data_IF_662141461627
#
_entry.id   IF_662141461627
#
_cell.length_a   1.000
_cell.length_b   1.000
_cell.length_c   1.000
_cell.angle_alpha   90.00
_cell.angle_beta   90.00
_cell.angle_gamma   90.00
#
_symmetry.space_group_name_H-M   'P 1'
#
loop_
_entity.id
_entity.type
_entity.pdbx_description
1 polymer ?
#
# COMPACT_ATOMS: atom_id res chain seq x y z
N UNK A 1 47.32 20.33 39.57
CA UNK A 1 47.54 19.18 38.74
C UNK A 1 46.08 18.59 37.59
N UNK A 2 45.88 19.60 36.78
CA UNK A 2 44.93 19.13 35.37
C UNK A 2 46.30 19.75 34.40
N UNK A 3 46.43 18.72 33.71
CA UNK A 3 46.61 18.93 32.27
C UNK A 3 46.72 17.02 32.07
N UNK A 4 45.98 17.33 30.75
CA UNK A 4 46.95 15.62 29.83
C UNK A 4 45.96 14.42 30.55
N UNK A 5 44.62 14.82 29.75
CA UNK A 5 43.88 13.00 29.04
C UNK A 5 43.59 13.88 27.27
N UNK A 6 43.85 14.66 26.72
CA UNK A 6 43.55 15.12 25.57
C UNK A 6 44.42 14.13 24.20
N UNK A 7 45.25 13.29 24.50
CA UNK A 7 46.19 13.13 23.12
C UNK A 7 46.26 11.56 23.06
N UNK A 8 45.32 10.83 23.52
CA UNK A 8 45.18 9.59 22.80
C UNK A 8 44.62 8.99 22.07
N UNK A 9 43.78 9.41 21.52
CA UNK A 9 43.01 8.46 20.50
C UNK A 9 43.08 8.83 18.63
N UNK A 10 44.33 9.07 18.28
CA UNK A 10 44.48 9.18 16.91
C UNK A 10 44.30 7.25 16.33
N UNK A 11 43.46 6.70 16.64
CA UNK A 11 42.98 5.48 15.62
C UNK A 11 43.75 5.99 14.24
N UNK A 12 45.27 5.61 13.97
CA UNK A 12 45.61 4.58 13.09
C UNK A 12 44.79 3.36 12.43
N UNK A 13 43.80 4.01 11.95
CA UNK A 13 42.77 3.07 11.00
C UNK A 13 44.14 2.46 10.19
N UNK A 14 44.96 0.74 10.52
CA UNK A 14 45.23 -0.21 10.15
C UNK A 14 44.63 -0.72 8.80
N UNK A 15 45.11 -0.29 7.51
CA UNK A 15 45.00 -0.52 6.44
C UNK A 15 44.38 -1.99 6.63
N UNK A 16 43.52 -2.89 6.48
CA UNK A 16 42.72 -4.42 6.07
C UNK A 16 41.86 -3.90 5.11
N UNK A 17 41.25 -3.17 4.69
CA UNK A 17 40.15 -2.98 3.20
C UNK A 17 40.59 -1.37 3.02
N UNK A 18 40.68 -1.36 1.60
CA UNK A 18 40.73 -0.28 1.32
C UNK A 18 39.26 0.55 0.68
N UNK A 19 38.34 -0.23 1.22
CA UNK A 19 36.90 0.02 1.35
C UNK A 19 36.34 1.11 2.41
N UNK A 20 36.50 2.58 2.75
CA UNK A 20 36.07 3.22 3.47
C UNK A 20 34.44 3.81 3.68
N UNK A 21 33.20 2.84 2.75
CA UNK A 21 32.21 3.05 2.82
C UNK A 21 31.56 4.40 2.65
N UNK A 22 32.97 5.16 2.04
CA UNK A 22 32.35 6.54 2.39
C UNK A 22 31.93 7.45 0.69
N UNK A 23 32.24 6.35 -0.22
CA UNK A 23 31.60 6.73 -1.59
C UNK A 23 30.33 6.78 -1.77
N UNK A 24 29.87 7.95 -2.57
CA UNK A 24 28.22 8.40 -3.23
C UNK A 24 28.17 7.41 -4.11
N UNK A 25 26.55 6.59 -4.10
CA UNK A 25 26.43 6.03 -5.22
C UNK A 25 26.67 6.29 -6.51
N UNK A 26 26.28 7.69 -6.99
CA UNK A 26 26.97 8.15 -8.03
C UNK A 26 28.50 7.94 -8.07
N UNK A 27 28.95 7.71 -7.17
CA UNK A 27 30.65 7.30 -7.63
C UNK A 27 30.88 5.84 -7.47
N UNK A 28 30.48 5.32 -7.02
CA UNK A 28 30.91 3.75 -6.72
C UNK A 28 29.75 2.65 -8.24
N UNK A 29 28.83 3.36 -8.16
CA UNK A 29 28.01 2.39 -8.77
C UNK A 29 26.98 3.62 -10.02
N UNK A 30 27.60 4.33 -10.93
CA UNK A 30 26.98 5.16 -12.16
C UNK A 30 26.17 4.60 -12.77
N UNK A 31 26.20 3.20 -12.94
CA UNK A 31 25.14 2.35 -13.43
C UNK A 31 23.85 2.27 -12.66
N UNK A 32 23.67 1.87 -11.63
CA UNK A 32 22.64 1.96 -10.66
C UNK A 32 22.16 3.28 -10.33
N UNK A 33 23.17 4.36 -10.23
CA UNK A 33 22.39 5.91 -9.92
C UNK A 33 21.97 6.68 -11.17
N UNK A 34 22.25 5.86 -12.39
CA UNK A 34 21.61 6.02 -13.63
C UNK A 34 20.25 5.62 -13.87
N UNK A 35 19.93 4.43 -13.30
CA UNK A 35 18.73 3.64 -12.83
C UNK A 35 17.87 4.33 -12.64
N UNK A 36 18.64 4.84 -11.46
CA UNK A 36 17.64 5.43 -10.06
C UNK A 36 16.91 6.92 -10.33
N UNK A 37 18.22 7.35 -11.64
CA UNK A 37 17.81 9.39 -11.92
C UNK A 37 16.85 8.70 -13.26
N UNK A 38 16.66 8.04 -13.60
CA UNK A 38 15.73 7.40 -14.93
C UNK A 38 14.53 7.33 -14.45
N UNK A 39 14.39 6.38 -13.13
CA UNK A 39 12.96 5.97 -12.36
C UNK A 39 12.70 7.35 -12.23
N UNK A 40 13.60 8.33 -10.89
CA UNK A 40 12.97 9.90 -10.63
C UNK A 40 12.23 10.56 -11.54
N UNK A 41 12.79 10.57 -12.75
CA UNK A 41 12.56 11.04 -14.39
C UNK A 41 11.05 10.79 -14.23
N UNK A 42 11.12 9.19 -14.67
CA UNK A 42 9.69 9.14 -14.93
C UNK A 42 8.59 9.32 -13.87
N UNK A 43 8.83 9.18 -13.07
CA UNK A 43 8.16 9.59 -11.92
C UNK A 43 7.76 11.08 -11.81
N UNK A 44 8.36 11.68 -12.07
CA UNK A 44 8.57 13.50 -12.48
C UNK A 44 7.35 13.50 -13.55
N UNK A 45 7.63 12.85 -14.87
CA UNK A 45 6.83 13.14 -16.07
C UNK A 45 5.71 12.24 -15.97
N UNK A 46 5.17 11.43 -15.37
CA UNK A 46 3.94 10.54 -15.69
C UNK A 46 3.31 10.62 -14.41
N UNK A 47 1.65 10.24 -14.92
CA UNK A 47 0.74 10.55 -14.27
C UNK A 47 0.05 8.70 -13.64
N UNK A 48 0.64 9.13 -12.18
CA UNK A 48 0.57 7.62 -11.67
C UNK A 48 -0.83 7.45 -11.06
N UNK A 49 -1.54 6.59 -11.30
CA UNK A 49 -3.09 6.15 -10.95
C UNK A 49 -3.28 4.75 -10.41
N UNK A 50 -2.01 4.17 -9.93
CA UNK A 50 -2.32 3.08 -9.11
C UNK A 50 -2.43 3.54 -7.77
N UNK A 51 -3.63 2.46 -7.58
CA UNK A 51 -4.46 3.10 -6.23
C UNK A 51 -3.78 2.56 -4.73
N UNK A 52 -2.62 1.58 -5.15
CA UNK A 52 -1.93 1.39 -3.97
C UNK A 52 -0.21 2.21 -4.07
N UNK A 53 -0.31 2.90 -4.82
CA UNK A 53 1.15 3.80 -4.88
C UNK A 53 0.83 4.97 -4.27
N UNK A 54 1.92 5.70 -3.53
CA UNK A 54 1.72 7.13 -3.52
C UNK A 54 3.43 7.44 -3.41
N UNK A 55 3.30 8.91 -2.87
CA UNK A 55 4.91 9.30 -2.89
C UNK A 55 4.91 9.99 -0.95
N UNK A 56 6.04 9.14 -1.17
CA UNK A 56 6.77 9.53 0.44
C UNK A 56 7.41 10.77 1.12
N UNK A 57 7.01 11.34 1.87
CA UNK A 57 8.22 12.33 2.73
C UNK A 57 9.40 12.43 2.61
N UNK A 58 10.14 13.09 2.12
CA UNK A 58 11.66 13.89 2.67
C UNK A 58 12.32 12.97 4.06
N UNK A 59 11.46 13.10 5.04
CA UNK A 59 11.53 12.62 6.56
C UNK A 59 11.21 11.31 6.40
N UNK A 60 10.80 10.31 5.71
CA UNK A 60 10.59 9.29 5.95
C UNK A 60 11.93 8.55 5.31
N UNK A 61 12.13 9.21 4.01
CA UNK A 61 13.33 9.17 3.13
C UNK A 61 14.93 9.53 3.81
N UNK A 62 15.04 10.01 4.62
CA UNK A 62 16.02 9.90 5.69
C UNK A 62 15.87 8.97 6.66
N UNK A 63 14.83 8.68 7.26
CA UNK A 63 15.04 7.57 8.20
C UNK A 63 15.28 6.32 7.60
N UNK A 64 14.51 5.97 6.41
CA UNK A 64 15.30 4.64 5.68
C UNK A 64 16.65 4.68 4.89
N UNK A 65 17.27 6.02 4.94
CA UNK A 65 18.89 5.87 4.54
C UNK A 65 19.32 6.32 5.94
N UNK A 66 18.98 6.17 7.12
CA UNK A 66 19.27 6.21 8.31
C UNK A 66 20.50 5.15 9.13
N UNK A 67 21.71 5.08 9.59
CA UNK A 67 22.25 3.95 10.52
C UNK A 67 21.63 3.24 11.08
N UNK A 68 19.97 3.59 11.48
CA UNK A 68 19.32 2.28 11.78
C UNK A 68 19.24 1.00 11.10
N UNK A 69 19.42 1.23 9.88
CA UNK A 69 20.02 -0.09 9.06
C UNK A 69 21.08 -1.20 9.33
N UNK A 70 22.18 -0.33 9.99
CA UNK A 70 23.27 -0.77 10.70
C UNK A 70 22.86 -2.37 11.72
N UNK A 71 21.60 -1.97 12.74
CA UNK A 71 21.27 -2.18 13.92
C UNK A 71 20.37 -4.00 13.98
N UNK A 72 21.03 -4.88 14.82
CA UNK A 72 20.43 -5.71 14.39
C UNK A 72 19.14 -5.69 15.94
N UNK A 73 17.80 -6.23 16.42
CA UNK A 73 17.00 -5.50 16.88
C UNK A 73 15.99 -6.83 17.28
N UNK A 74 16.71 -8.76 17.38
CA UNK A 74 15.74 -9.68 17.10
C UNK A 74 14.94 -9.77 18.90
N UNK A 75 13.47 -9.77 19.06
CA UNK A 75 12.48 -9.95 20.42
C UNK A 75 12.23 -8.57 20.39
N UNK A 76 11.69 -7.78 20.97
CA UNK A 76 10.61 -6.75 21.13
C UNK A 76 11.18 -5.52 22.32
N UNK A 77 11.10 -4.70 22.47
CA UNK A 77 11.50 -3.44 23.55
C UNK A 77 11.85 -4.00 24.37
N UNK A 78 12.29 -4.04 25.37
CA UNK A 78 12.97 -4.78 26.78
C UNK A 78 13.08 -5.96 26.51
N UNK A 79 13.22 -6.73 26.03
CA UNK A 79 13.22 -8.31 25.59
C UNK A 79 14.19 -8.25 24.26
N UNK A 80 14.97 -7.85 23.89
CA UNK A 80 15.93 -7.80 22.98
C UNK A 80 16.56 -9.26 23.25
N UNK A 81 17.09 -9.93 22.14
CA UNK A 81 18.05 -11.02 21.89
C UNK A 81 19.74 -10.54 22.04
N UNK A 82 20.35 -9.27 21.78
CA UNK A 82 20.88 -8.88 21.07
C UNK A 82 21.45 -7.48 21.91
N UNK A 83 22.10 -7.26 22.75
CA UNK A 83 22.71 -5.83 23.34
C UNK A 83 22.92 -5.05 22.47
N UNK A 84 23.03 -3.57 23.00
CA UNK A 84 22.62 -1.80 22.75
C UNK A 84 21.61 -1.60 22.54
N UNK A 85 20.56 -2.03 22.05
CA UNK A 85 18.94 -1.61 21.80
C UNK A 85 18.22 -0.82 22.51
N UNK A 86 18.81 0.01 23.67
CA UNK A 86 18.22 1.09 24.26
C UNK A 86 18.04 2.07 23.51
N UNK A 87 18.61 2.59 22.06
CA UNK A 87 17.85 3.62 21.34
C UNK A 87 16.96 3.36 20.80
N UNK A 88 17.18 2.06 20.42
CA UNK A 88 16.17 1.31 19.43
C UNK A 88 15.11 0.82 19.93
N UNK A 89 14.75 0.51 21.07
CA UNK A 89 13.31 0.07 21.95
C UNK A 89 12.44 1.66 21.90
N UNK A 90 13.42 3.08 21.84
CA UNK A 90 12.72 4.23 22.06
C UNK A 90 12.27 4.78 20.80
N UNK A 91 12.77 4.05 20.03
CA UNK A 91 12.64 4.29 18.35
C UNK A 91 11.06 3.11 18.12
N UNK A 92 11.07 2.28 18.38
CA UNK A 92 9.92 1.09 18.49
C UNK A 92 9.06 1.43 18.76
N UNK A 93 9.06 2.21 20.47
CA UNK A 93 8.18 2.64 21.39
C UNK A 93 7.11 4.05 20.74
N UNK A 94 8.07 4.64 20.26
CA UNK A 94 7.55 5.72 19.65
C UNK A 94 6.66 5.31 18.36
N UNK A 95 7.03 4.52 17.29
CA UNK A 95 6.15 4.30 16.63
C UNK A 95 5.19 3.68 16.82
N UNK A 96 4.71 2.67 17.84
CA UNK A 96 4.24 1.85 18.63
C UNK A 96 2.73 2.98 19.20
N UNK A 97 3.19 4.09 19.77
CA UNK A 97 3.11 5.19 20.39
C UNK A 97 1.97 6.54 19.37
N UNK A 98 2.59 6.79 18.69
CA UNK A 98 2.48 7.52 17.59
C UNK A 98 1.48 6.85 16.93
N UNK A 99 1.49 6.13 16.46
CA UNK A 99 0.04 4.96 15.60
C UNK A 99 -0.86 4.80 15.88
N UNK A 100 -0.90 4.22 17.67
CA UNK A 100 -2.06 4.42 18.98
C UNK A 100 -2.89 5.65 18.64
N UNK A 101 -1.83 6.94 18.82
CA UNK A 101 -2.68 8.23 19.18
C UNK A 101 -3.34 8.39 17.63
N UNK A 102 -2.37 7.88 16.14
CA UNK A 102 -2.97 8.60 14.92
C UNK A 102 -4.84 8.21 14.51
N UNK A 103 -4.71 6.68 15.19
CA UNK A 103 -5.74 6.06 15.08
C UNK A 103 -6.97 6.43 16.57
N UNK A 104 -6.35 7.20 17.15
CA UNK A 104 -7.33 7.27 18.23
C UNK A 104 -7.69 6.44 19.39
N UNK A 105 -6.64 5.14 19.24
CA UNK A 105 -6.49 4.21 20.14
C UNK A 105 -5.76 4.44 21.47
N UNK A 106 -4.75 5.72 21.62
CA UNK A 106 -4.54 6.09 23.08
C UNK A 106 -4.78 7.49 23.55
N UNK A 107 -5.26 7.46 24.89
CA UNK A 107 -5.71 8.50 25.09
C UNK A 107 -4.69 9.36 25.97
N UNK A 108 -4.11 10.80 25.52
CA UNK A 108 -3.70 11.38 26.20
C UNK A 108 -2.82 11.16 27.93
N UNK A 109 -1.78 11.18 27.60
CA UNK A 109 -1.41 10.82 29.62
C UNK A 109 -1.14 9.21 29.68
N UNK A 110 -2.08 8.22 28.72
CA UNK A 110 -1.94 6.99 29.21
C UNK A 110 -0.66 6.27 28.50
N UNK A 111 -0.72 5.21 29.14
CA UNK A 111 1.08 4.13 28.77
C UNK A 111 0.63 3.50 27.79
N UNK A 112 1.71 2.86 26.99
CA UNK A 112 1.47 1.95 26.06
C UNK A 112 0.41 0.78 26.83
N UNK A 113 0.80 0.43 27.66
CA UNK A 113 0.70 -1.12 28.18
C UNK A 113 -1.41 -0.61 29.13
N UNK A 114 -1.43 0.53 29.05
CA UNK A 114 -3.24 0.76 29.42
C UNK A 114 -3.89 0.72 28.32
N UNK A 115 -3.54 0.91 27.00
CA UNK A 115 -4.34 1.12 26.24
C UNK A 115 -5.15 -0.24 26.09
N UNK A 116 -6.35 -0.01 25.21
CA UNK A 116 -7.37 -1.02 25.51
C UNK A 116 -6.86 -2.18 23.98
N UNK A 117 -6.03 -1.43 22.76
CA UNK A 117 -5.24 -1.71 22.04
C UNK A 117 -3.56 -1.60 22.06
N UNK A 118 -3.18 -2.46 21.73
CA UNK A 118 -1.64 -2.76 21.12
C UNK A 118 -1.36 -2.85 19.41
N UNK A 119 -0.11 -2.70 19.10
CA UNK A 119 0.36 -2.82 17.82
C UNK A 119 1.56 -3.01 17.28
N UNK A 120 1.55 -4.32 16.60
CA UNK A 120 3.31 -4.72 16.40
C UNK A 120 4.05 -3.95 15.27
N UNK A 121 4.35 -3.05 14.83
CA UNK A 121 5.48 -2.58 13.73
C UNK A 121 6.14 -3.23 13.18
N UNK A 122 6.74 -4.37 13.51
CA UNK A 122 7.92 -5.47 13.00
C UNK A 122 7.70 -6.10 11.64
N UNK A 123 6.26 -6.11 10.91
CA UNK A 123 6.24 -7.25 9.95
C UNK A 123 6.50 -6.28 8.87
N UNK A 124 7.02 -6.84 7.95
CA UNK A 124 7.99 -6.46 6.78
C UNK A 124 7.55 -5.54 6.10
N UNK A 125 5.98 -6.34 5.90
CA UNK A 125 4.98 -5.50 5.03
C UNK A 125 3.64 -6.28 4.93
N UNK A 126 2.46 -6.18 4.19
CA UNK A 126 1.22 -6.02 4.89
C UNK A 126 0.84 -7.63 4.39
N UNK A 127 1.88 -8.75 3.02
CA UNK A 127 1.16 -9.90 2.99
C UNK A 127 1.99 -10.72 4.65
N UNK A 128 3.19 -10.51 4.57
CA UNK A 128 3.75 -10.81 6.33
C UNK A 128 2.93 -10.98 7.02
N UNK A 129 2.21 -9.81 7.27
CA UNK A 129 1.57 -9.14 8.60
C UNK A 129 0.29 -9.77 8.64
N UNK A 130 -0.30 -10.40 7.80
CA UNK A 130 -1.31 -11.11 7.41
C UNK A 130 -1.47 -12.43 7.52
N UNK A 131 -0.07 -12.68 7.35
CA UNK A 131 0.22 -13.90 7.36
C UNK A 131 0.82 -14.68 9.09
N UNK A 132 1.22 -14.14 9.55
CA UNK A 132 1.64 -13.80 10.91
C UNK A 132 -0.05 -14.16 11.81
N UNK A 133 -0.84 -13.38 11.41
CA UNK A 133 -2.27 -12.98 11.88
C UNK A 133 -2.71 -14.48 11.71
N UNK A 134 -2.66 -14.95 10.94
CA UNK A 134 -3.09 -16.28 10.67
C UNK A 134 -2.11 -17.53 11.56
N UNK A 135 -1.02 -17.35 11.15
CA UNK A 135 -0.28 -17.73 11.88
C UNK A 135 -0.37 -18.18 13.67
N UNK A 136 -0.68 -16.97 14.00
CA UNK A 136 -1.19 -16.64 15.38
C UNK A 136 -2.38 -17.37 15.91
N UNK A 137 -3.53 -17.08 15.18
CA UNK A 137 -4.65 -17.37 15.54
C UNK A 137 -5.29 -19.12 14.80
N UNK A 138 -4.60 -19.81 14.07
CA UNK A 138 -5.26 -20.92 13.30
C UNK A 138 -4.29 -21.65 13.22
N UNK A 139 -4.59 -22.78 13.78
CA UNK A 139 -3.92 -24.55 13.47
C UNK A 139 -3.85 -24.61 12.02
N UNK A 140 -2.93 -25.33 11.45
CA UNK A 140 -2.98 -25.83 9.91
C UNK A 140 -4.13 -26.88 9.81
N UNK A 141 -4.74 -26.37 8.43
CA UNK A 141 -6.21 -26.71 8.12
C UNK A 141 -7.74 -26.27 8.68
N UNK A 142 -6.98 -25.28 9.90
CA UNK A 142 -8.31 -24.48 10.38
C UNK A 142 -9.14 -23.77 8.96
N UNK A 143 -10.13 -23.16 9.26
CA UNK A 143 -10.96 -22.57 8.44
C UNK A 143 -11.00 -21.00 8.37
N UNK A 144 -10.22 -20.30 7.31
CA UNK A 144 -10.42 -19.00 6.98
C UNK A 144 -11.78 -18.52 6.22
N UNK A 145 -12.13 -17.80 6.36
CA UNK A 145 -13.39 -16.81 5.47
C UNK A 145 -12.93 -15.70 4.96
N UNK A 146 -12.88 -15.59 4.30
CA UNK A 146 -12.12 -14.03 3.05
C UNK A 146 -12.99 -13.83 2.49
N UNK A 147 -12.89 -12.62 1.68
CA UNK A 147 -13.92 -11.95 0.59
C UNK A 147 -13.16 -12.54 -0.28
N UNK A 148 -13.46 -12.54 -1.17
CA UNK A 148 -13.61 -13.05 -2.45
C UNK A 148 -12.41 -12.27 -3.52
N UNK A 149 -11.33 -12.58 -4.26
CA UNK A 149 -10.33 -11.84 -4.90
C UNK A 149 -11.40 -10.82 -5.97
N UNK A 150 -12.46 -11.36 -6.85
CA UNK A 150 -13.17 -10.87 -7.62
C UNK A 150 -13.97 -9.56 -7.33
N UNK A 151 -14.24 -9.67 -6.13
CA UNK A 151 -15.45 -8.93 -5.03
C UNK A 151 -14.48 -7.63 -4.22
N UNK A 152 -13.11 -7.74 -4.76
CA UNK A 152 -12.06 -6.75 -3.54
C UNK A 152 -11.32 -7.52 -2.99
N UNK A 153 -11.55 -8.38 -2.56
CA UNK A 153 -10.53 -9.18 -1.40
C UNK A 153 -8.60 -9.15 -1.90
N UNK A 154 -8.34 -9.67 -1.07
CA UNK A 154 -6.56 -9.39 -1.17
C UNK A 154 -6.31 -10.96 -1.62
N UNK A 155 -4.86 -11.49 -2.14
CA UNK A 155 -4.56 -12.29 -2.33
C UNK A 155 -4.33 -13.02 -1.14
N UNK A 156 -3.99 -12.53 0.20
CA UNK A 156 -3.27 -13.17 1.53
C UNK A 156 -4.64 -13.62 2.08
N UNK A 157 -5.50 -13.17 1.67
CA UNK A 157 -6.76 -13.86 2.49
C UNK A 157 -7.01 -14.96 2.07
N UNK A 158 -6.03 -15.91 1.33
CA UNK A 158 -6.31 -17.49 1.19
C UNK A 158 -6.97 -17.51 -0.34
N UNK A 159 -6.64 -16.91 -1.56
CA UNK A 159 -6.86 -17.14 -2.92
C UNK A 159 -6.19 -18.31 -3.67
N UNK A 160 -7.53 -18.84 -3.98
CA UNK A 160 -6.95 -20.12 -4.94
C UNK A 160 -7.95 -20.53 -6.04
N UNK A 161 -7.63 -21.35 -6.74
CA UNK A 161 -8.26 -21.71 -8.06
C UNK A 161 -8.78 -23.08 -7.86
N UNK A 162 -9.69 -23.64 -8.92
CA UNK A 162 -9.40 -24.73 -8.57
C UNK A 162 -8.42 -26.25 -8.64
N UNK A 163 -7.51 -25.22 -9.75
CA UNK A 163 -6.15 -26.10 -10.12
C UNK A 163 -5.04 -26.10 -9.22
N UNK A 164 -4.99 -24.92 -8.66
CA UNK A 164 -3.95 -24.39 -8.11
C UNK A 164 -3.99 -23.34 -6.71
N UNK A 165 -3.85 -23.84 -5.39
CA UNK A 165 -3.17 -22.81 -4.54
C UNK A 165 -2.43 -21.98 -4.61
N UNK A 166 -2.88 -20.41 -4.53
CA UNK A 166 -2.34 -19.55 -5.05
C UNK A 166 -1.44 -18.35 -3.90
N UNK A 167 -2.60 -18.55 -2.61
CA UNK A 167 -1.77 -17.56 -1.43
C UNK A 167 -0.86 -18.87 -0.48
N UNK A 168 -0.29 -18.60 0.11
CA UNK A 168 0.26 -19.46 0.86
C UNK A 168 -0.71 -19.69 1.97
N UNK A 169 -1.22 -18.39 2.39
CA UNK A 169 -2.48 -18.83 3.34
C UNK A 169 -3.43 -20.11 2.85
N UNK A 170 -3.63 -20.14 1.40
CA UNK A 170 -4.38 -21.15 0.64
C UNK A 170 -3.86 -22.96 1.23
N UNK A 171 -2.35 -22.30 1.05
CA UNK A 171 -1.53 -24.05 1.44
C UNK A 171 -1.82 -24.25 2.60
N UNK A 172 -1.78 -23.31 3.60
CA UNK A 172 -1.97 -23.83 5.17
C UNK A 172 -3.29 -24.06 5.66
N UNK A 173 -3.77 -23.06 5.46
CA UNK A 173 -5.42 -22.83 5.94
C UNK A 173 -6.74 -23.46 4.62
N UNK A 174 -7.64 -23.90 5.22
CA UNK A 174 -8.94 -24.04 4.06
C UNK A 174 -9.37 -22.63 4.16
N UNK A 175 -9.90 -21.75 2.90
CA UNK A 175 -9.67 -20.82 2.34
C UNK A 175 -11.06 -20.77 2.22
N UNK A 176 -12.47 -20.15 2.50
CA UNK A 176 -13.94 -20.40 1.69
C UNK A 176 -14.59 -18.26 1.83
N UNK A 177 -14.18 -18.90 -0.03
CA UNK A 177 -14.72 -17.27 0.11
C UNK A 177 -16.30 -17.23 0.12
N UNK A 178 -16.10 -15.74 0.68
CA UNK A 178 -17.68 -15.26 1.03
C UNK A 178 -17.78 -13.59 0.10
N UNK A 179 -18.81 -13.97 0.24
CA UNK A 179 -19.92 -12.09 -0.61
C UNK A 179 -20.35 -11.85 0.18
N UNK A 180 -20.23 -11.12 1.51
CA UNK A 180 -20.54 -10.38 2.27
C UNK A 180 -21.96 -10.78 3.54
N UNK A 181 -21.72 -10.40 4.65
CA UNK A 181 -22.63 -10.38 6.19
C UNK A 181 -22.21 -11.92 6.73
N UNK A 182 -21.47 -12.65 7.64
CA UNK A 182 -21.72 -13.67 8.69
C UNK A 182 -20.49 -13.30 10.12
N UNK A 183 -19.78 -12.73 10.19
CA UNK A 183 -18.69 -13.08 11.37
C UNK A 183 -19.56 -12.99 12.49
N UNK A 184 -20.19 -12.33 13.14
CA UNK A 184 -20.68 -12.35 14.51
C UNK A 184 -21.51 -13.35 14.84
N UNK A 185 -22.50 -14.00 14.15
CA UNK A 185 -22.70 -15.17 14.01
C UNK A 185 -22.38 -16.57 14.40
N UNK A 186 -21.08 -16.33 14.01
CA UNK A 186 -20.41 -17.62 14.52
C UNK A 186 -19.05 -17.97 15.47
N UNK A 187 -19.23 -16.21 15.99
CA UNK A 187 -18.08 -16.26 16.80
C UNK A 187 -16.64 -16.62 16.63
N UNK A 188 -16.73 -16.11 15.60
CA UNK A 188 -15.08 -16.12 14.39
C UNK A 188 -14.37 -14.69 15.06
N UNK A 189 -13.13 -15.25 15.16
CA UNK A 189 -12.27 -13.60 15.21
C UNK A 189 -12.21 -12.38 13.82
N UNK A 190 -12.83 -11.31 13.92
CA UNK A 190 -12.90 -10.41 12.93
C UNK A 190 -11.08 -9.55 12.96
N UNK A 191 -10.75 -10.29 12.11
CA UNK A 191 -9.97 -9.03 10.83
C UNK A 191 -9.91 -8.74 9.50
N UNK A 192 -9.86 -7.25 10.07
CA UNK A 192 -9.68 -5.95 9.28
C UNK A 192 -8.26 -5.47 8.50
N UNK A 193 -8.62 -5.95 7.22
CA UNK A 193 -7.07 -5.42 6.43
C UNK A 193 -8.21 -4.45 5.92
N UNK A 194 -7.15 -2.66 6.79
CA UNK A 194 -7.56 -1.43 5.78
C UNK A 194 -6.80 -1.07 4.92
N UNK A 195 -5.35 -1.66 4.67
CA UNK A 195 -4.18 -1.25 3.96
C UNK A 195 -4.60 -0.55 2.76
N UNK A 196 -5.31 -0.44 1.97
CA UNK A 196 -5.74 0.24 1.17
C UNK A 196 -6.01 1.58 1.48
N UNK A 197 -7.72 2.20 2.74
CA UNK A 197 -7.87 2.89 3.12
C UNK A 197 -7.14 3.36 4.47
N UNK A 198 -6.37 2.79 4.85
CA UNK A 198 -5.82 3.44 6.64
C UNK A 198 -5.38 4.70 6.28
N UNK A 199 -5.48 5.52 5.24
CA UNK A 199 -4.87 7.09 5.64
C UNK A 199 -5.81 8.15 5.48
N UNK A 200 -7.13 7.24 4.92
CA UNK A 200 -8.66 7.68 4.88
C UNK A 200 -8.96 7.42 6.42
N UNK A 201 -8.76 6.09 6.76
CA UNK A 201 -9.53 6.03 8.73
C UNK A 201 -8.46 6.92 9.34
N UNK A 202 -7.29 6.76 9.02
CA UNK A 202 -6.43 8.04 9.94
C UNK A 202 -6.83 9.73 9.73
N UNK A 203 -7.32 10.16 8.31
CA UNK A 203 -7.87 11.26 8.48
C UNK A 203 -9.12 11.41 8.52
N UNK A 204 -10.21 10.28 9.42
CA UNK A 204 -10.97 10.39 9.95
C UNK A 204 -11.87 10.98 8.39
N UNK A 205 -12.14 10.47 7.57
CA UNK A 205 -13.12 10.77 6.48
C UNK A 205 -13.68 9.58 5.97
N UNK A 206 -13.48 8.39 6.65
CA UNK A 206 -14.43 7.23 6.29
C UNK A 206 -14.36 6.03 7.77
N UNK A 207 -14.98 5.35 7.74
CA UNK A 207 -15.63 4.78 9.39
C UNK A 207 -14.31 4.31 9.38
N UNK A 208 -14.05 3.81 10.75
CA UNK A 208 -13.23 3.13 11.64
C UNK A 208 -13.37 1.38 12.07
N UNK A 209 -12.57 0.86 11.26
CA UNK A 209 -12.83 -1.02 11.47
C UNK A 209 -12.42 -1.44 13.06
N UNK A 210 -11.29 -0.18 13.74
CA UNK A 210 -11.44 -0.33 15.28
C UNK A 210 -12.50 -0.58 15.85
N UNK A 211 -13.91 -0.43 15.85
CA UNK A 211 -15.23 -0.60 16.98
C UNK A 211 -15.64 -2.18 16.64
N UNK A 212 -15.22 -2.49 15.38
CA UNK A 212 -16.14 -3.82 15.35
C UNK A 212 -14.88 -4.73 15.32
N UNK A 213 -13.58 -4.81 15.07
CA UNK A 213 -12.76 -5.72 14.66
C UNK A 213 -11.99 -5.97 15.49
N UNK A 214 -11.45 -7.35 15.76
CA UNK A 214 -10.58 -7.92 16.94
C UNK A 214 -9.11 -7.53 16.74
N UNK A 215 -8.65 -7.95 15.72
CA UNK A 215 -7.83 -7.73 14.68
C UNK A 215 -7.73 -6.60 13.44
N UNK A 216 -6.63 -5.68 13.40
CA UNK A 216 -6.64 -4.81 12.21
C UNK A 216 -5.47 -4.86 11.77
N UNK A 217 -4.43 -5.12 10.45
CA UNK A 217 -3.57 -5.25 9.39
C UNK A 217 -3.98 -3.99 8.90
N UNK A 218 -2.47 -3.59 8.27
CA UNK A 218 -2.76 -2.44 7.44
C UNK A 218 -1.18 -2.39 6.89
N UNK A 219 -0.99 -1.88 5.55
CA UNK A 219 0.42 -1.57 4.71
C UNK A 219 0.20 0.00 5.29
N UNK A 220 1.44 0.71 5.44
CA UNK A 220 1.97 1.88 5.58
C UNK A 220 2.13 2.90 4.60
N UNK A 221 2.48 2.34 3.39
CA UNK A 221 2.72 2.79 2.17
C UNK A 221 1.44 3.34 1.26
N UNK A 222 0.56 3.07 1.71
CA UNK A 222 -0.64 3.24 0.39
C UNK A 222 -0.90 4.72 0.94
N UNK A 223 -2.50 4.80 1.26
CA UNK A 223 -2.64 6.39 1.59
C UNK A 223 -2.03 6.84 2.80
N UNK A 224 -1.56 6.36 3.50
CA UNK A 224 -0.40 6.80 4.48
C UNK A 224 0.56 7.66 3.99
N UNK A 225 1.13 7.11 2.93
CA UNK A 225 2.62 7.59 2.50
C UNK A 225 3.65 7.55 3.38
N UNK A 226 3.97 6.45 3.82
CA UNK A 226 4.58 6.34 5.16
C UNK A 226 6.39 4.95 4.06
N UNK A 227 6.95 4.64 4.58
CA UNK A 227 8.01 3.46 4.50
C UNK A 227 7.12 2.12 4.03
N UNK A 228 7.47 1.24 2.99
CA UNK A 228 7.08 0.03 2.70
C UNK A 228 7.38 -0.57 3.77
N UNK A 229 6.24 -0.79 4.77
CA UNK A 229 6.24 -1.88 5.77
C UNK A 229 4.53 -2.54 5.46
N UNK A 230 4.56 -2.83 7.11
CA UNK A 230 2.90 -3.44 8.05
C UNK A 230 2.75 -3.58 8.90
N UNK A 231 1.72 -3.04 9.75
CA UNK A 231 1.46 -3.31 11.29
C UNK A 231 0.49 -3.65 11.52
N UNK A 232 0.45 -4.44 12.59
CA UNK A 232 -0.92 -5.38 12.99
C UNK A 232 -1.26 -4.78 14.56
N UNK A 233 -2.41 -4.36 14.11
CA UNK A 233 -3.22 -3.88 15.35
C UNK A 233 -4.15 -4.98 16.39
N UNK A 234 -4.19 -4.94 17.53
CA UNK A 234 -4.47 -6.49 18.17
C UNK A 234 -5.40 -5.73 19.41
N UNK A 235 -6.18 -6.51 19.65
CA UNK A 235 -7.32 -5.82 21.09
C UNK A 235 -6.50 -6.58 22.26
N UNK A 236 -6.47 -5.58 23.07
CA UNK A 236 -6.29 -6.18 24.76
C UNK A 236 -7.26 -6.42 25.88
N UNK A 237 -8.42 -5.61 25.37
CA UNK A 237 -9.45 -6.24 26.09
C UNK A 237 -11.18 -6.22 25.39
N UNK A 238 -11.41 -6.92 25.64
CA UNK A 238 -12.77 -7.44 25.37
C UNK A 238 -13.74 -6.15 25.25
N UNK A 239 -14.71 -6.39 23.66
CA UNK A 239 -15.52 -5.26 23.52
C UNK A 239 -16.79 -4.97 24.50
N UNK A 240 -17.01 -3.75 25.11
CA UNK A 240 -17.62 -2.85 26.04
C UNK A 240 -18.96 -2.92 25.76
N UNK A 241 -19.47 -3.33 24.62
CA UNK A 241 -20.57 -4.02 24.12
C UNK A 241 -21.24 -5.25 24.83
N UNK A 242 -21.97 -5.08 25.60
CA UNK A 242 -22.63 -6.62 26.20
C UNK A 242 -24.12 -6.35 25.50
N UNK A 243 -24.21 -6.12 24.11
CA UNK A 243 -24.66 -6.27 23.50
C UNK A 243 -25.44 -7.19 22.44
N UNK A 244 -24.63 -8.13 22.60
CA UNK A 244 -24.18 -9.59 21.89
C UNK A 244 -24.84 -10.80 23.04
N UNK A 245 -25.83 -10.86 23.75
CA UNK A 245 -26.07 -12.17 24.11
C UNK A 245 -26.77 -12.54 23.04
N UNK A 246 -25.76 -12.82 22.33
CA UNK A 246 -25.75 -14.64 21.62
C UNK A 246 -25.39 -15.70 22.21
N UNK A 247 -26.07 -16.69 22.39
CA UNK A 247 -25.91 -17.93 23.04
C UNK A 247 -25.08 -18.45 21.98
N UNK A 248 -24.66 -18.36 21.44
CA UNK A 248 -23.33 -19.34 20.60
C UNK A 248 -22.21 -20.13 21.91
N UNK A 249 -22.55 -20.90 22.22
CA UNK A 249 -21.60 -21.87 22.66
C UNK A 249 -20.70 -22.19 22.14
N UNK A 250 -19.81 -21.55 20.80
CA UNK A 250 -18.94 -21.25 20.04
C UNK A 250 -17.95 -20.43 20.72
N UNK A 251 -17.64 -20.08 21.85
CA UNK A 251 -16.19 -19.43 22.05
C UNK A 251 -14.75 -19.61 21.38
N UNK A 252 -14.43 -18.75 20.50
CA UNK A 252 -13.41 -18.44 19.84
C UNK A 252 -12.04 -19.08 20.61
N UNK A 253 -11.26 -19.96 19.78
CA UNK A 253 -10.38 -20.95 20.09
C UNK A 253 -9.39 -20.22 21.28
N UNK A 254 -9.59 -18.47 20.57
CA UNK A 254 -8.01 -17.69 20.89
C UNK A 254 -9.14 -16.91 21.96
N UNK A 255 -8.78 -16.41 23.39
CA UNK A 255 -8.97 -15.21 24.00
C UNK A 255 -8.18 -13.91 23.62
N UNK A 256 -9.17 -12.96 23.45
CA UNK A 256 -8.69 -11.70 23.38
C UNK A 256 -7.57 -11.22 24.11
N UNK A 257 -7.12 -11.32 25.60
CA UNK A 257 -6.07 -11.35 26.18
C UNK A 257 -4.97 -12.34 25.83
N UNK A 258 -5.07 -13.28 25.09
CA UNK A 258 -4.31 -13.65 24.06
C UNK A 258 -3.58 -13.49 22.83
N UNK A 259 -4.10 -12.16 22.11
CA UNK A 259 -3.62 -12.14 20.73
C UNK A 259 -2.47 -11.06 20.65
N UNK A 260 -2.27 -10.16 21.29
CA UNK A 260 -0.73 -9.70 21.91
C UNK A 260 0.50 -10.74 21.62
N UNK A 261 0.40 -11.97 22.98
CA UNK A 261 1.63 -12.72 22.91
C UNK A 261 1.58 -13.56 21.73
N UNK A 262 0.43 -13.80 21.50
CA UNK A 262 0.21 -14.62 20.40
C UNK A 262 0.87 -14.26 18.39
N UNK A 263 0.20 -13.10 18.29
CA UNK A 263 0.56 -12.07 17.54
C UNK A 263 2.46 -11.75 17.06
N UNK A 264 2.86 -11.27 18.04
CA UNK A 264 4.15 -10.94 18.45
C UNK A 264 5.00 -12.35 18.48
N UNK A 265 4.49 -13.49 19.06
CA UNK A 265 5.17 -14.78 18.90
C UNK A 265 5.05 -15.60 16.86
N UNK A 266 3.93 -15.15 16.82
CA UNK A 266 3.65 -15.31 15.05
C UNK A 266 5.05 -14.38 14.33
N UNK A 267 5.06 -12.73 14.77
CA UNK A 267 6.35 -11.95 13.88
C UNK A 267 7.44 -12.53 14.13
N UNK A 268 7.74 -12.74 15.83
CA UNK A 268 9.18 -12.99 15.81
C UNK A 268 8.89 -13.99 17.28
N UNK A 269 9.57 -14.90 16.98
CA UNK A 269 10.50 -15.62 16.40
C UNK A 269 10.04 -16.31 14.98
N UNK A 270 8.43 -16.98 15.11
CA UNK A 270 8.43 -17.67 13.80
C UNK A 270 8.33 -17.33 12.57
N UNK A 271 7.84 -16.00 11.90
CA UNK A 271 8.47 -15.78 10.60
C UNK A 271 9.44 -14.88 10.06
N UNK A 272 9.49 -14.20 11.24
CA UNK A 272 10.57 -12.87 11.23
C UNK A 272 12.05 -13.33 11.65
N UNK A 273 12.93 -12.90 11.80
CA UNK A 273 14.12 -12.23 12.25
C UNK A 273 14.25 -10.98 12.86
N UNK A 274 15.77 -10.37 12.37
CA UNK A 274 15.97 -9.00 12.97
C UNK A 274 14.97 -7.92 11.95
N UNK A 275 14.06 -7.07 12.85
CA UNK A 275 13.20 -5.67 12.35
C UNK A 275 13.92 -4.91 11.48
N UNK A 276 13.11 -4.07 10.70
CA UNK A 276 13.96 -3.27 9.84
C UNK A 276 13.44 -2.06 10.43
N UNK A 277 14.90 -1.45 11.23
CA UNK A 277 14.59 -0.21 12.16
C UNK A 277 14.54 1.08 11.72
N UNK A 278 15.38 1.23 10.13
CA UNK A 278 14.83 2.58 9.65
C UNK A 278 13.47 2.38 8.95
N UNK A 279 12.76 1.57 9.11
CA UNK A 279 11.58 0.92 8.01
C UNK A 279 10.68 1.86 9.62
N UNK A 280 11.10 1.43 10.67
CA UNK A 280 10.31 1.61 11.69
C UNK A 280 10.21 3.15 12.29
N UNK A 281 11.03 3.60 12.02
CA UNK A 281 11.75 4.74 12.47
C UNK A 281 11.37 5.84 11.35
N UNK A 282 10.51 5.53 9.94
CA UNK A 282 10.01 5.64 9.07
C UNK A 282 8.48 5.61 9.04
N UNK A 283 8.11 4.62 9.64
CA UNK A 283 6.80 4.45 10.73
C UNK A 283 6.18 5.58 11.44
N UNK A 284 7.38 5.61 12.53
CA UNK A 284 6.97 6.77 13.40
C UNK A 284 7.01 8.30 13.11
N UNK A 285 8.00 8.75 11.77
CA UNK A 285 7.67 9.83 11.19
C UNK A 285 6.49 10.18 10.07
N UNK A 286 6.45 9.22 9.74
CA UNK A 286 4.86 8.92 8.74
C UNK A 286 3.64 9.16 9.84
N UNK A 287 3.40 8.34 10.96
CA UNK A 287 2.42 8.57 11.50
C UNK A 287 2.35 9.86 12.31
N UNK A 288 3.21 10.56 12.66
CA UNK A 288 3.46 12.11 13.03
C UNK A 288 2.85 13.27 11.85
N UNK A 289 3.83 13.05 11.00
CA UNK A 289 3.07 13.74 9.94
C UNK A 289 1.39 13.56 9.56
N UNK A 290 1.23 12.29 9.55
CA UNK A 290 -0.19 12.11 9.69
C UNK A 290 -0.92 12.34 10.51
N UNK A 291 -0.99 12.58 11.82
CA UNK A 291 -1.21 13.75 12.98
C UNK A 291 -2.43 15.02 12.46
N UNK A 292 -1.01 15.54 11.65
CA UNK A 292 -1.50 16.74 11.57
C UNK A 292 -2.75 17.39 10.60
N UNK A 293 -3.00 18.52 11.25
CA UNK A 293 -4.47 18.73 10.32
C UNK A 293 -4.34 18.30 8.42
N UNK A 294 -2.86 19.24 7.99
CA UNK A 294 -3.10 18.98 6.59
C UNK A 294 -3.73 17.51 6.16
N UNK A 295 -2.92 16.35 6.83
CA UNK A 295 -2.91 15.25 6.39
C UNK A 295 -4.70 14.66 6.28
N UNK A 296 -5.47 15.53 6.86
CA UNK A 296 -6.85 15.48 6.70
C UNK A 296 -7.13 15.86 5.56
N UNK A 297 -6.89 16.98 5.57
CA UNK A 297 -7.40 17.62 4.26
C UNK A 297 -6.78 17.15 3.18
N UNK A 298 -5.68 16.79 2.91
CA UNK A 298 -5.18 15.55 1.79
C UNK A 298 -6.16 14.35 1.89
N UNK A 299 -6.74 13.70 2.77
CA UNK A 299 -7.59 12.98 2.96
C UNK A 299 -9.12 13.21 2.38
N UNK A 300 -9.83 14.33 2.32
CA UNK A 300 -10.77 14.64 2.13
C UNK A 300 -10.62 14.79 0.62
N UNK A 301 -9.34 16.09 0.21
CA UNK A 301 -9.09 15.91 -0.90
C UNK A 301 -8.69 14.86 -2.14
N UNK A 302 -8.32 13.50 -1.89
CA UNK A 302 -7.95 12.53 -2.44
C UNK A 302 -9.43 11.81 -2.66
N UNK A 303 -10.27 12.17 -1.69
CA UNK A 303 -12.06 11.19 -1.70
C UNK A 303 -12.34 12.34 -2.92
N UNK A 304 -12.57 13.86 -2.98
CA UNK A 304 -13.36 14.63 -3.97
C UNK A 304 -12.40 14.33 -4.99
N UNK A 305 -11.52 14.06 -5.65
CA UNK A 305 -10.10 14.11 -6.56
C UNK A 305 -11.03 12.21 -7.54
N UNK A 306 -11.35 11.57 -6.41
CA UNK A 306 -11.40 10.49 -6.84
C UNK A 306 -12.71 10.41 -7.07
N UNK A 307 -14.20 10.94 -6.68
CA UNK A 307 -15.44 11.61 -7.50
C UNK A 307 -15.41 11.91 -8.25
N UNK A 308 -15.01 12.91 -8.52
CA UNK A 308 -14.70 13.70 -9.69
C UNK A 308 -14.03 13.54 -11.07
N UNK A 309 -13.55 12.48 -10.62
CA UNK A 309 -12.48 11.72 -11.97
C UNK A 309 -13.47 10.92 -11.87
N UNK A 310 -14.02 10.08 -11.61
CA UNK A 310 -15.34 8.95 -11.69
C UNK A 310 -16.49 9.64 -12.30
N UNK A 311 -16.91 10.81 -12.24
CA UNK A 311 -17.60 11.85 -12.80
C UNK A 311 -17.23 12.10 -14.38
N UNK A 312 -15.86 12.43 -14.32
CA UNK A 312 -15.30 13.18 -15.79
C UNK A 312 -15.50 11.88 -16.49
N UNK A 313 -14.84 10.55 -15.85
CA UNK A 313 -14.75 9.11 -16.78
C UNK A 313 -16.04 9.03 -17.71
N UNK A 314 -16.85 8.84 -16.54
CA UNK A 314 -18.72 8.70 -17.24
C UNK A 314 -18.86 9.78 -18.14
N UNK A 315 -18.35 10.98 -18.01
CA UNK A 315 -18.87 12.29 -19.24
C UNK A 315 -18.35 11.63 -20.37
N UNK A 316 -17.43 10.81 -20.49
CA UNK A 316 -16.60 9.98 -21.45
C UNK A 316 -17.35 8.95 -21.62
N UNK A 317 -18.23 8.38 -21.33
CA UNK A 317 -19.04 7.50 -21.72
C UNK A 317 -18.59 5.97 -21.25
N UNK A 318 -17.70 6.21 -19.92
CA UNK A 318 -16.93 5.13 -19.55
C UNK A 318 -18.32 4.70 -18.35
N UNK A 319 -18.14 3.31 -18.12
CA UNK A 319 -18.48 2.71 -16.73
C UNK A 319 -18.05 2.55 -15.98
N UNK A 320 -18.26 2.75 -14.56
CA UNK A 320 -18.15 2.27 -13.45
C UNK A 320 -18.30 1.60 -12.58
N UNK A 321 -18.35 0.21 -12.17
CA UNK A 321 -18.68 -0.70 -11.09
C UNK A 321 -19.31 -0.32 -10.28
N UNK A 322 -20.28 -0.73 -9.40
CA UNK A 322 -20.97 0.62 -8.29
C UNK A 322 -21.65 1.54 -8.71
N UNK A 323 -21.65 2.07 -9.92
CA UNK A 323 -21.66 3.63 -10.60
C UNK A 323 -20.98 4.36 -10.18
N UNK A 324 -19.93 4.73 -9.25
CA UNK A 324 -19.50 5.52 -8.67
C UNK A 324 -18.33 5.11 -7.51
N UNK A 325 -17.71 5.90 -6.35
CA UNK A 325 -16.47 5.80 -5.70
C UNK A 325 -17.00 6.50 -4.00
N UNK A 326 -16.82 5.58 -3.33
CA UNK A 326 -16.76 6.18 -1.73
C UNK A 326 -15.47 6.33 -0.84
N UNK A 327 -14.26 5.82 -2.10
CA UNK A 327 -13.04 5.69 -1.70
C UNK A 327 -12.12 6.39 -2.21
N UNK A 328 -10.58 6.01 -2.71
CA UNK A 328 -9.85 6.39 -3.43
C UNK A 328 -9.19 6.06 -5.03
N UNK A 329 -10.42 5.46 -5.33
CA UNK A 329 -9.99 5.05 -6.73
C UNK A 329 -11.26 4.50 -7.39
N UNK A 330 -11.88 4.05 -8.69
CA UNK A 330 -12.89 4.14 -9.80
C UNK A 330 -12.22 2.68 -9.98
N UNK A 331 -13.42 1.62 -10.33
CA UNK A 331 -12.96 0.65 -11.11
C UNK A 331 -13.94 0.84 -12.25
N UNK A 332 -13.67 1.09 -13.56
CA UNK A 332 -13.55 1.32 -14.85
C UNK A 332 -14.46 0.01 -15.47
N UNK A 333 -15.16 -0.65 -15.94
CA UNK A 333 -15.75 -1.77 -16.80
C UNK A 333 -15.73 -1.00 -18.31
N UNK A 334 -14.88 -1.65 -19.02
CA UNK A 334 -14.75 -1.70 -20.48
C UNK A 334 -15.79 -2.02 -20.96
N UNK A 335 -15.79 -3.82 -20.90
CA UNK A 335 -16.69 -4.31 -21.45
C UNK A 335 -17.80 -4.10 -21.65
N UNK A 336 -18.67 -2.89 -20.51
CA UNK A 336 -19.97 -2.29 -20.92
C UNK A 336 -20.39 -0.77 -20.66
N UNK A 337 -18.64 0.11 -21.43
CA UNK A 337 -18.87 1.36 -21.62
C UNK A 337 -19.40 1.20 -22.78
N UNK A 338 -20.54 2.15 -22.92
CA UNK A 338 -21.16 2.16 -24.17
C UNK A 338 -20.93 3.72 -24.68
N UNK A 339 -20.08 4.30 -24.36
CA UNK A 339 -19.16 5.74 -25.26
C UNK A 339 -18.34 5.43 -25.62
N UNK A 340 -17.56 4.45 -26.21
CA UNK A 340 -16.65 4.39 -27.13
C UNK A 340 -17.05 2.69 -28.26
N UNK A 341 -17.57 2.47 -29.00
CA UNK A 341 -17.40 1.37 -29.96
C UNK A 341 -16.30 0.85 -30.32
N UNK A 342 -16.08 -0.19 -29.75
CA UNK A 342 -15.29 -1.25 -30.40
C UNK A 342 -14.48 -1.47 -28.62
N UNK A 343 -14.68 -0.52 -27.79
CA UNK A 343 -14.06 -1.70 -26.32
C UNK A 343 -14.89 -2.86 -26.12
N UNK A 344 -14.45 -3.60 -25.39
CA UNK A 344 -14.63 -5.14 -24.97
C UNK A 344 -14.08 -5.57 -23.72
N UNK A 345 -14.45 -6.84 -23.72
CA UNK A 345 -13.93 -7.97 -22.81
C UNK A 345 -12.34 -8.17 -23.12
N UNK A 346 -11.79 -7.86 -22.32
CA UNK A 346 -10.11 -8.19 -22.09
C UNK A 346 -9.26 -7.01 -22.76
N UNK A 347 -9.92 -5.78 -22.88
CA UNK A 347 -9.12 -4.82 -22.99
C UNK A 347 -8.18 -4.27 -22.11
N UNK A 348 -8.47 -4.76 -21.04
CA UNK A 348 -7.45 -3.78 -19.60
C UNK A 348 -6.03 -4.27 -19.82
N UNK A 349 -5.56 -5.00 -20.65
CA UNK A 349 -4.34 -5.49 -20.95
C UNK A 349 -3.99 -4.33 -22.24
N UNK A 350 -4.59 -4.23 -23.27
CA UNK A 350 -4.05 -3.76 -24.31
C UNK A 350 -4.40 -1.95 -23.74
N UNK A 351 -5.27 -1.61 -23.11
CA UNK A 351 -4.94 -0.18 -22.57
C UNK A 351 -4.29 0.09 -21.79
N UNK A 352 -3.75 -1.16 -20.66
CA UNK A 352 -2.61 -0.76 -20.03
C UNK A 352 -1.21 -0.88 -20.67
N UNK A 353 -0.81 -1.27 -21.77
CA UNK A 353 0.60 -1.14 -23.18
C UNK A 353 0.16 0.31 -23.20
N UNK A 354 -1.04 0.91 -23.73
CA UNK A 354 -1.14 1.76 -24.67
C UNK A 354 -0.55 3.32 -23.45
N UNK A 355 -0.97 3.08 -22.24
CA UNK A 355 -0.97 3.56 -20.92
C UNK A 355 0.71 3.82 -20.54
N UNK A 356 1.30 3.38 -20.40
CA UNK A 356 2.69 2.69 -20.29
C UNK A 356 3.84 3.39 -21.05
N UNK A 357 3.54 3.86 -22.51
CA UNK A 357 3.86 4.33 -23.61
C UNK A 357 3.73 5.77 -23.72
N UNK A 358 2.69 5.98 -23.04
CA UNK A 358 1.97 8.13 -22.85
C UNK A 358 2.32 8.35 -21.89
N UNK A 359 3.23 7.38 -20.57
CA UNK A 359 3.41 8.16 -19.40
C UNK A 359 2.53 8.11 -18.35
N UNK A 360 1.16 7.02 -18.52
CA UNK A 360 0.13 6.98 -17.68
C UNK A 360 0.10 5.91 -16.82
N UNK A 361 0.24 5.63 -16.09
CA UNK A 361 0.93 4.69 -14.68
C UNK A 361 -0.31 3.80 -14.14
N UNK A 362 -1.03 2.58 -14.69
CA UNK A 362 -2.26 2.27 -14.19
C UNK A 362 -2.92 0.53 -13.93
N UNK A 363 -3.31 0.03 -13.50
CA UNK A 363 -3.56 -1.27 -13.77
C UNK A 363 -4.57 -1.84 -14.11
N UNK A 364 -4.63 -2.79 -14.81
CA UNK A 364 -5.72 -3.62 -15.43
C UNK A 364 -6.38 -4.14 -14.43
N UNK A 365 -7.19 -4.56 -14.21
CA UNK A 365 -8.18 -5.25 -13.31
C UNK A 365 -9.55 -5.67 -14.07
N UNK A 366 -9.81 -7.17 -12.98
CA UNK A 366 -11.07 -8.22 -13.54
C UNK A 366 -12.31 -6.94 -12.84
N UNK A 367 -13.25 -6.95 -13.72
CA UNK A 367 -14.45 -6.79 -13.14
C UNK A 367 -15.59 -7.78 -13.02
N UNK A 368 -16.13 -7.49 -12.34
CA UNK A 368 -17.75 -8.69 -11.91
C UNK A 368 -18.75 -8.98 -13.70
N UNK A 369 -18.31 -10.66 -13.66
CA UNK A 369 -18.69 -11.15 -15.25
C UNK A 369 -17.25 -11.49 -15.75
N UNK A 370 -15.96 -11.27 -15.29
CA UNK A 370 -14.80 -11.72 -16.32
C UNK A 370 -14.35 -13.19 -15.71
N UNK A 371 -14.21 -13.99 -16.89
CA UNK A 371 -13.93 -15.62 -16.44
C UNK A 371 -12.44 -15.72 -15.79
N UNK A 372 -11.73 -15.04 -16.20
CA UNK A 372 -10.04 -14.74 -16.18
C UNK A 372 -9.00 -13.50 -15.63
N UNK A 373 -8.40 -13.99 -15.00
CA UNK A 373 -7.56 -12.83 -14.03
C UNK A 373 -6.64 -12.40 -15.37
N UNK A 374 -6.35 -12.76 -16.04
CA UNK A 374 -5.44 -13.16 -16.98
C UNK A 374 -5.86 -12.07 -18.29
N UNK A 375 -7.37 -11.75 -18.31
CA UNK A 375 -7.69 -11.58 -19.61
C UNK A 375 -8.91 -10.43 -18.74
N UNK A 376 -8.58 -9.16 -18.28
CA UNK A 376 -9.09 -8.48 -16.85
C UNK A 376 -9.82 -7.42 -18.53
N UNK A 377 -11.47 -6.97 -17.84
CA UNK A 377 -11.96 -6.12 -18.55
C UNK A 377 -11.77 -4.85 -18.12
N UNK A 378 -11.55 -4.20 -17.09
CA UNK A 378 -11.21 -3.44 -16.39
C UNK A 378 -9.88 -2.90 -16.22
N UNK A 379 -9.96 -1.54 -15.73
CA UNK A 379 -8.97 -0.75 -15.21
C UNK A 379 -9.57 0.01 -13.71
N UNK A 380 -8.57 -0.44 -12.47
CA UNK A 380 -8.16 0.30 -11.78
C UNK A 380 -7.33 1.51 -11.52
N UNK A 381 -8.55 2.56 -11.30
CA UNK A 381 -7.35 4.26 -11.33
C UNK A 381 -7.61 4.92 -9.77
N UNK A 382 -6.33 5.31 -8.97
CA UNK A 382 -6.59 5.69 -8.07
C UNK A 382 -6.24 7.04 -8.13
N UNK A 383 -6.45 7.72 -6.57
CA UNK A 383 -6.47 9.17 -6.98
C UNK A 383 -5.46 9.60 -5.86
N UNK A 384 -4.55 9.05 -4.65
CA UNK A 384 -3.64 9.13 -3.99
C UNK A 384 -2.54 9.88 -3.88
N UNK A 385 -1.88 9.25 -4.94
CA UNK A 385 -0.36 9.79 -5.99
C UNK A 385 -0.70 10.96 -6.41
N UNK A 386 -1.53 11.35 -6.94
CA UNK A 386 -1.32 12.40 -7.76
C UNK A 386 -1.97 13.50 -7.04
N UNK A 387 -3.01 13.10 -6.07
CA UNK A 387 -2.85 14.21 -4.63
C UNK A 387 -2.13 14.64 -3.78
N UNK A 388 -1.19 13.57 -3.40
CA UNK A 388 0.16 14.05 -3.07
C UNK A 388 0.79 14.99 -3.49
N UNK A 389 1.01 14.79 -4.92
CA UNK A 389 1.72 16.03 -5.57
C UNK A 389 0.76 17.62 -6.16
N UNK A 390 -0.40 17.34 -5.37
CA UNK A 390 -1.22 18.69 -5.10
C UNK A 390 -2.16 18.78 -6.35
N UNK A 391 -2.61 17.78 -6.55
CA UNK A 391 -3.42 17.49 -8.12
C UNK A 391 -5.00 17.81 -7.67
N UNK A 392 -5.94 18.69 -7.83
CA UNK A 392 -6.76 18.94 -7.19
C UNK A 392 -7.88 18.77 -8.52
N UNK A 393 -9.42 18.72 -8.21
CA UNK A 393 -10.83 18.21 -8.83
C UNK A 393 -10.54 18.71 -10.41
N UNK A 394 -10.05 19.57 -10.95
CA UNK A 394 -10.09 20.68 -11.83
C UNK A 394 -8.89 19.76 -12.69
N UNK A 395 -7.75 19.22 -11.81
CA UNK A 395 -6.81 18.27 -12.78
C UNK A 395 -7.15 17.33 -13.03
N UNK A 396 -7.98 16.25 -12.05
CA UNK A 396 -8.69 14.91 -12.06
C UNK A 396 -9.53 14.98 -13.39
N UNK A 397 -9.94 16.24 -13.76
CA UNK A 397 -10.41 16.08 -15.31
C UNK A 397 -10.11 16.10 -16.53
N UNK A 398 -8.87 16.86 -16.29
CA UNK A 398 -7.56 16.91 -17.69
C UNK A 398 -7.28 15.29 -17.53
N UNK A 399 -6.90 14.71 -16.27
CA UNK A 399 -6.36 13.18 -16.35
C UNK A 399 -7.39 12.60 -16.70
N UNK A 400 -8.71 12.72 -16.92
CA UNK A 400 -9.91 11.40 -17.80
C UNK A 400 -9.43 12.15 -19.35
N UNK A 401 -9.76 13.12 -19.46
CA UNK A 401 -9.24 13.57 -20.60
C UNK A 401 -8.23 12.81 -21.57
N UNK A 402 -7.36 13.08 -21.03
CA UNK A 402 -5.99 11.93 -21.28
C UNK A 402 -6.12 10.47 -21.45
N UNK A 403 -7.12 9.72 -20.26
CA UNK A 403 -7.29 8.40 -20.47
C UNK A 403 -8.48 8.62 -21.88
N UNK A 404 -9.19 9.24 -22.11
CA UNK A 404 -10.29 9.40 -22.72
C UNK A 404 -9.63 9.31 -24.64
N UNK A 405 -8.59 9.80 -24.72
CA UNK A 405 -7.37 9.90 -25.89
C UNK A 405 -6.79 8.68 -26.22
N UNK A 406 -6.44 8.06 -24.63
CA UNK A 406 -5.65 7.28 -24.61
C UNK A 406 -6.61 5.95 -25.63
N UNK A 407 -7.72 5.79 -24.84
CA UNK A 407 -8.79 4.95 -25.34
C UNK A 407 -8.41 4.70 -26.72
N UNK A 408 -8.92 6.06 -27.36
CA UNK A 408 -8.81 6.39 -28.78
C UNK A 408 -7.36 6.21 -29.53
N UNK A 409 -6.39 5.66 -29.13
CA UNK A 409 -4.90 5.59 -29.75
C UNK A 409 -5.14 3.70 -29.47
N UNK A 410 -5.46 3.56 -28.32
CA UNK A 410 -5.86 2.03 -27.99
C UNK A 410 -7.06 0.91 -29.15
N UNK A 411 -7.92 2.10 -29.23
CA UNK A 411 -8.86 1.50 -30.43
C UNK A 411 -8.40 1.92 -31.90
N UNK A 412 -7.86 2.58 -32.22
CA UNK A 412 -6.87 2.78 -33.30
C UNK A 412 -5.93 1.42 -33.80
N UNK A 413 -5.42 1.18 -32.69
CA UNK A 413 -4.51 -0.04 -32.63
C UNK A 413 -4.90 -1.34 -33.16
N UNK A 414 -6.28 -1.36 -31.92
CA UNK A 414 -6.67 -2.43 -32.25
C UNK A 414 -7.86 -2.57 -32.88
N UNK A 415 -8.02 -1.74 -33.92
CA UNK A 415 -8.74 -2.24 -35.47
C UNK A 415 -7.67 -2.37 -36.47
N UNK A 416 -6.15 -2.20 -36.26
CA UNK A 416 -5.32 -2.87 -37.26
C UNK A 416 -4.54 -3.88 -36.87
N UNK A 417 -5.20 -5.05 -35.73
CA UNK A 417 -4.78 -5.86 -35.22
C UNK A 417 -5.24 -6.59 -34.89
N UNK A 418 -5.24 -8.21 -34.83
CA UNK A 418 -5.81 -9.38 -34.86
C UNK A 418 -5.58 -10.02 -33.53
N UNK A 419 -4.38 -9.64 -32.88
CA UNK A 419 -4.01 -10.23 -31.64
C UNK A 419 -3.46 -9.47 -31.12
N UNK A 420 -2.84 -9.66 -29.51
CA UNK A 420 -1.97 -8.80 -28.83
C UNK A 420 -0.38 -8.75 -29.11
N UNK A 421 -0.54 -10.18 -29.74
CA UNK A 421 1.47 -9.90 -30.64
C UNK A 421 1.34 -8.82 -31.70
N UNK A 422 0.17 -8.38 -32.11
CA UNK A 422 -0.14 -7.69 -33.46
C UNK A 422 -0.15 -6.51 -33.01
N UNK A 423 -0.73 -6.18 -32.03
CA UNK A 423 -1.47 -5.13 -31.57
C UNK A 423 0.06 -4.25 -30.74
N UNK A 424 1.24 -5.32 -30.07
CA UNK A 424 2.04 -4.08 -30.27
C UNK A 424 3.25 -3.75 -30.92
N UNK A 425 2.94 -4.94 -32.56
CA UNK A 425 3.75 -4.47 -33.42
C UNK A 425 2.89 -3.08 -33.59
N UNK A 426 2.07 -3.00 -34.10
CA UNK A 426 1.46 -1.61 -34.32
C UNK A 426 1.44 -0.41 -34.04
N UNK A 427 2.01 -0.72 -32.47
CA UNK A 427 2.12 0.28 -31.21
C UNK A 427 3.72 0.60 -31.37
N UNK A 428 4.05 -0.31 -32.53
CA UNK A 428 5.45 0.66 -32.34
C UNK A 428 6.02 1.09 -33.66
N UNK A 429 5.20 0.03 -34.76
CA UNK A 429 6.02 0.23 -36.34
C UNK A 429 4.49 1.10 -37.08
N UNK A 430 3.51 1.30 -36.89
CA UNK A 430 2.30 2.04 -37.65
C UNK A 430 2.50 3.41 -37.33
N UNK A 431 3.14 4.53 -38.10
CA UNK A 431 3.70 6.02 -38.44
C UNK A 431 2.71 6.75 -37.32
N UNK A 432 1.23 6.17 -37.56
CA UNK A 432 0.02 7.07 -37.42
C UNK A 432 -0.05 6.67 -36.11
N UNK A 433 0.00 6.01 -35.51
CA UNK A 433 -0.62 5.31 -34.01
C UNK A 433 0.61 5.83 -32.94
N UNK A 434 2.19 5.90 -33.56
CA UNK A 434 3.23 6.39 -32.91
C UNK A 434 3.39 7.71 -32.90
N UNK A 435 2.73 8.55 -33.86
CA UNK A 435 2.86 9.69 -33.78
C UNK A 435 1.65 10.45 -32.59
N UNK A 436 0.60 9.59 -32.59
CA UNK A 436 -0.86 9.84 -31.68
C UNK A 436 -0.31 9.59 -29.88
N UNK A 437 0.75 8.43 -30.11
CA UNK A 437 1.12 7.79 -28.52
C UNK A 437 2.35 9.57 -28.43
N UNK A 438 2.94 9.70 -29.28
CA UNK A 438 4.26 10.73 -28.88
C UNK A 438 3.63 11.77 -28.42
N UNK A 439 2.77 12.69 -29.25
CA UNK A 439 1.98 13.38 -29.03
C UNK A 439 0.94 13.74 -27.39
N UNK A 440 0.56 12.46 -27.03
CA UNK A 440 -0.45 12.47 -25.68
C UNK A 440 0.85 12.21 -24.62
N UNK A 441 2.04 11.84 -25.21
CA UNK A 441 3.00 11.42 -24.18
C UNK A 441 3.75 12.99 -23.69
N UNK A 442 3.92 13.94 -24.50
CA UNK A 442 4.19 15.10 -24.78
C UNK A 442 3.42 15.96 -23.84
N UNK A 443 1.91 15.62 -23.82
CA UNK A 443 0.80 16.40 -22.93
C UNK A 443 1.04 16.15 -21.69
N UNK A 444 1.02 14.47 -21.51
CA UNK A 444 1.52 14.20 -20.17
C UNK A 444 2.68 14.49 -19.58
N UNK A 445 3.42 14.82 -20.21
CA UNK A 445 4.80 14.94 -19.64
C UNK A 445 4.87 16.49 -18.93
N UNK A 446 4.34 17.15 -20.42
CA UNK A 446 3.91 18.40 -20.01
C UNK A 446 3.37 18.96 -18.34
N UNK A 447 2.43 18.59 -18.68
CA UNK A 447 1.27 18.46 -17.54
C UNK A 447 1.70 17.73 -16.10
N UNK A 448 2.39 16.48 -16.21
CA UNK A 448 2.96 16.07 -15.12
C UNK A 448 3.93 16.54 -14.15
N UNK A 449 4.81 17.33 -15.40
CA UNK A 449 5.91 18.19 -14.90
C UNK A 449 5.92 19.39 -13.74
N UNK A 450 4.58 19.83 -14.42
CA UNK A 450 4.15 21.20 -13.46
C UNK A 450 3.47 20.81 -12.23
N UNK A 451 3.94 19.74 -11.70
CA UNK A 451 3.35 19.49 -10.38
C UNK A 451 4.40 19.17 -9.32
N UNK A 452 4.92 19.07 -8.08
CA UNK A 452 6.47 19.07 -7.40
C UNK A 452 5.87 17.76 -7.05
N UNK A 453 7.39 17.16 -7.05
CA UNK A 453 7.36 16.30 -6.56
C UNK A 453 7.61 15.72 -4.60
N UNK A 454 6.87 15.26 -3.91
CA UNK A 454 7.29 14.95 -2.87
C UNK A 454 8.47 14.16 -2.45
N UNK A 455 9.14 14.20 -1.54
CA UNK A 455 10.66 13.96 -0.93
C UNK A 455 11.48 14.31 -2.10
N UNK A 456 11.81 14.47 -2.68
CA UNK A 456 12.80 14.80 -3.33
C UNK A 456 13.08 16.47 -4.00
N UNK A 457 14.13 17.07 -3.52
CA UNK A 457 14.42 18.03 -4.49
C UNK A 457 14.85 18.06 -5.76
N UNK A 458 13.96 19.32 -6.58
CA UNK A 458 13.71 19.56 -7.65
C UNK A 458 14.54 19.23 -8.97
N UNK A 459 16.11 19.33 -7.91
CA UNK A 459 17.63 19.51 -8.80
C UNK A 459 18.73 18.07 -9.38
#
# INVERSE_FOLDING_TARGET
>A
MKRTISSFIKFRATRFSSWSGRESLRSSDPELWNLISEEKKRQRCSLDLIASENFTSRSVLECLGSCLSNKYAEGYPGERYYGGNGIIDKVELLAQDRLLQLFGLKQPGRSLEQCDWGVNVQPYSGSPANLAVYTALLNPHDRLMGLHLPDGGHLTHGFAVASKKISATSIFFESLPYRLHICDSVGAILLADMSHISGLVAGRVVPSPFELADVVSSTTHKTLRGPRSGVIFFRRTPHASGTTQSPSTIRPHVAVDQLESRINNAVFPSLQGGPHENAIAGIAAMALEASKPAFRNYALQVLKNARVFGEALCSHGLRLVSGGTDVHFVLVDLARSSGKSGLGRGDGARVQLVADLVGITLNKNTVPGDKSAQQPSGLRLGSPALTSRGLTEADFVQVAKFIDELLDIMLMAKARSQNLKAFRSVLLEDQGVVARIENLRAHVSDFASSFPMPGWDDH
#
